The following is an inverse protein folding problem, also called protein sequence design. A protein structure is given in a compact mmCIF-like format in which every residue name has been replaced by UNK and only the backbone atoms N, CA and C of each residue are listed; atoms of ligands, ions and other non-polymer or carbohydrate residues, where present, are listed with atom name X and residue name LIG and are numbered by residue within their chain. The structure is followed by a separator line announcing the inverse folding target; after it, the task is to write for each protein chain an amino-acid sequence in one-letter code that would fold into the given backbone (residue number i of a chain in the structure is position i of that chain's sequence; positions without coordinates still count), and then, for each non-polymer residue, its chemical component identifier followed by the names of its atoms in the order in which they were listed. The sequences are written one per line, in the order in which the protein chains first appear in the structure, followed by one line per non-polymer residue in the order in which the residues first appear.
data_IF_845105855895
#
_entry.id   IF_845105855895
#
_cell.length_a   1.000
_cell.length_b   1.000
_cell.length_c   1.000
_cell.angle_alpha   90.00
_cell.angle_beta   90.00
_cell.angle_gamma   90.00
#
_symmetry.space_group_name_H-M   'P 1'
#
loop_
_entity.id
_entity.type
_entity.pdbx_description
1 polymer ?
#
# COMPACT_ATOMS: atom_id res chain seq x y z
N UNK A 1 -81.41 42.96 2.43
CA UNK A 1 -80.46 43.28 2.03
C UNK A 1 -79.41 41.97 2.72
N UNK A 2 -79.12 41.11 1.95
CA UNK A 2 -78.45 40.29 2.16
C UNK A 2 -76.73 40.23 1.97
N UNK A 3 -76.15 40.67 2.68
CA UNK A 3 -74.44 40.64 2.13
C UNK A 3 -74.14 39.01 2.29
N UNK A 4 -73.26 38.94 0.69
CA UNK A 4 -72.68 37.99 0.92
C UNK A 4 -71.10 38.17 1.05
N UNK A 5 -70.56 37.24 2.11
CA UNK A 5 -69.01 37.19 2.60
C UNK A 5 -68.34 36.17 1.07
N UNK A 6 -67.33 37.05 0.24
CA UNK A 6 -66.86 35.96 -0.39
C UNK A 6 -65.44 35.46 0.56
N UNK A 7 -65.09 34.14 0.64
CA UNK A 7 -64.06 33.84 1.51
C UNK A 7 -62.86 33.66 0.21
N UNK A 8 -61.79 34.37 -0.06
CA UNK A 8 -61.09 34.06 -0.97
C UNK A 8 -60.14 32.88 -0.13
N UNK A 9 -60.03 31.70 -0.71
CA UNK A 9 -58.97 30.85 -0.05
C UNK A 9 -57.51 30.71 -0.92
N UNK A 10 -56.41 31.33 -0.04
CA UNK A 10 -55.25 31.28 -0.50
C UNK A 10 -54.40 30.47 -0.76
N UNK A 11 -54.48 29.40 -1.65
CA UNK A 11 -53.32 28.21 -1.83
C UNK A 11 -51.84 28.57 -1.53
N UNK A 12 -51.29 27.73 -0.60
CA UNK A 12 -50.01 28.13 -0.10
C UNK A 12 -49.82 26.24 -1.47
N UNK A 13 -48.84 26.81 -2.56
CA UNK A 13 -48.37 25.94 -3.27
C UNK A 13 -46.76 25.21 -2.70
N UNK A 14 -46.86 24.16 -2.17
CA UNK A 14 -45.48 24.11 -1.54
C UNK A 14 -44.92 23.33 -2.90
N UNK A 15 -43.84 24.46 -3.17
CA UNK A 15 -42.65 23.53 -4.59
C UNK A 15 -41.86 22.27 -3.80
N UNK A 16 -42.32 21.63 -3.54
CA UNK A 16 -41.57 20.10 -3.32
C UNK A 16 -40.64 20.35 -4.53
N UNK A 17 -39.03 20.63 -4.22
CA UNK A 17 -37.60 21.02 -4.61
C UNK A 17 -37.42 19.74 -4.85
N UNK A 18 -36.95 19.08 -6.23
CA UNK A 18 -36.85 17.49 -6.70
C UNK A 18 -35.75 17.10 -5.55
N UNK A 19 -35.60 16.08 -4.53
CA UNK A 19 -34.78 15.14 -4.14
C UNK A 19 -33.70 15.11 -5.43
N UNK A 20 -32.47 15.38 -5.41
CA UNK A 20 -31.74 15.03 -6.15
C UNK A 20 -31.34 13.51 -6.03
N UNK A 21 -31.95 12.49 -6.41
CA UNK A 21 -31.68 10.81 -6.55
C UNK A 21 -30.27 11.03 -6.42
N UNK A 22 -29.75 10.36 -4.84
CA UNK A 22 -28.29 10.04 -5.09
C UNK A 22 -27.80 9.34 -5.85
N UNK A 23 -27.23 9.21 -6.88
CA UNK A 23 -26.51 8.53 -7.42
C UNK A 23 -26.16 7.17 -6.89
N UNK A 24 -26.85 6.13 -6.66
CA UNK A 24 -26.65 4.60 -6.44
C UNK A 24 -25.12 4.18 -7.00
N UNK A 25 -23.93 3.91 -5.68
CA UNK A 25 -22.51 3.57 -5.98
C UNK A 25 -22.57 2.31 -6.38
N UNK A 26 -23.26 1.22 -5.68
CA UNK A 26 -23.70 -0.01 -6.50
C UNK A 26 -22.71 -0.87 -5.49
N UNK A 27 -22.20 -1.98 -6.06
CA UNK A 27 -21.45 -2.82 -6.06
C UNK A 27 -19.90 -2.80 -6.29
N UNK A 28 -19.15 -2.78 -5.22
CA UNK A 28 -17.72 -2.42 -5.51
C UNK A 28 -16.98 -3.54 -4.98
N UNK A 29 -15.05 -4.21 -5.21
CA UNK A 29 -13.87 -5.00 -4.42
C UNK A 29 -13.49 -4.24 -4.17
N UNK A 30 -12.52 -4.54 -3.39
CA UNK A 30 -11.55 -3.73 -2.75
C UNK A 30 -10.17 -4.69 -2.42
N UNK A 31 -9.15 -4.31 -3.17
CA UNK A 31 -8.20 -5.47 -2.76
C UNK A 31 -7.76 -5.29 -1.20
N UNK A 32 -7.46 -6.00 -0.82
CA UNK A 32 -6.45 -5.94 0.90
C UNK A 32 -5.28 -6.86 0.65
N UNK A 33 -4.32 -6.14 0.78
CA UNK A 33 -3.01 -6.44 0.50
C UNK A 33 -2.46 -7.44 1.48
N UNK A 34 -2.06 -7.79 1.74
CA UNK A 34 -1.22 -8.70 3.41
C UNK A 34 -0.51 -7.92 4.68
N UNK A 35 -0.47 -6.92 3.99
CA UNK A 35 0.44 -5.83 4.88
C UNK A 35 -0.48 -4.72 5.36
N UNK A 36 0.24 -4.44 6.83
CA UNK A 36 -0.72 -3.45 7.73
C UNK A 36 -1.47 -2.37 7.09
N UNK A 37 -0.43 -1.70 6.03
CA UNK A 37 -1.02 -0.67 5.35
C UNK A 37 -2.01 -0.39 4.76
N UNK A 38 -1.76 -1.47 3.93
CA UNK A 38 -2.66 -1.89 2.85
C UNK A 38 -4.08 -2.03 3.33
N UNK A 39 -3.99 -3.09 4.36
CA UNK A 39 -5.20 -3.69 5.47
C UNK A 39 -6.03 -2.60 6.06
N UNK A 40 -5.28 -1.63 6.52
CA UNK A 40 -5.89 -0.66 7.13
C UNK A 40 -6.46 0.46 6.12
N UNK A 41 -6.15 0.63 4.93
CA UNK A 41 -6.36 1.51 3.83
C UNK A 41 -7.77 0.72 3.44
N UNK A 42 -7.79 -0.47 2.78
CA UNK A 42 -8.87 -1.07 2.63
C UNK A 42 -9.84 -1.10 3.35
N UNK A 43 -9.61 -1.24 4.48
CA UNK A 43 -10.57 -0.76 5.48
C UNK A 43 -11.56 0.65 6.14
N UNK A 44 -10.57 1.05 6.17
CA UNK A 44 -10.80 2.81 5.48
C UNK A 44 -11.74 3.15 4.51
N UNK A 45 -11.31 2.66 3.50
CA UNK A 45 -12.07 2.72 2.16
C UNK A 45 -13.35 2.09 2.19
N UNK A 46 -13.68 0.70 2.52
CA UNK A 46 -14.78 0.15 2.89
C UNK A 46 -15.56 0.66 3.87
N UNK A 47 -15.42 1.18 5.16
CA UNK A 47 -16.21 2.42 5.71
C UNK A 47 -16.43 3.55 5.23
N UNK A 48 -15.63 4.50 4.65
CA UNK A 48 -16.09 5.59 4.21
C UNK A 48 -17.25 5.41 2.77
N UNK A 49 -16.75 4.35 1.96
CA UNK A 49 -17.56 3.97 1.06
C UNK A 49 -19.23 3.38 1.23
N UNK A 50 -19.21 2.79 2.31
CA UNK A 50 -20.52 2.25 2.65
C UNK A 50 -21.27 2.73 3.73
N UNK A 51 -20.28 4.08 4.58
CA UNK A 51 -21.11 4.30 5.22
C UNK A 51 -21.93 6.05 4.92
N UNK A 52 -20.84 6.56 4.20
CA UNK A 52 -20.80 8.01 3.60
C UNK A 52 -21.36 8.00 2.21
N UNK A 53 -21.26 7.27 0.92
CA UNK A 53 -21.37 7.27 0.13
C UNK A 53 -22.75 5.90 -0.32
N UNK A 54 -23.20 5.43 0.66
CA UNK A 54 -23.83 3.97 0.15
C UNK A 54 -23.69 3.09 -0.63
N UNK A 55 -22.22 2.97 -0.82
CA UNK A 55 -22.00 1.82 -1.58
C UNK A 55 -21.76 0.56 -0.78
N UNK A 56 -21.94 -0.69 -1.29
CA UNK A 56 -21.77 -1.87 -1.29
C UNK A 56 -20.24 -2.32 -1.69
N UNK A 57 -19.47 -1.97 -0.74
CA UNK A 57 -18.37 -2.58 -0.77
C UNK A 57 -17.03 -3.65 0.10
N UNK A 58 -17.03 -4.42 -0.97
CA UNK A 58 -16.81 -5.86 -0.59
C UNK A 58 -14.95 -5.52 -0.26
N UNK A 59 -14.68 -6.24 0.89
CA UNK A 59 -12.46 -6.25 1.15
C UNK A 59 -12.54 -8.09 0.18
N UNK A 60 -11.46 -8.19 -0.38
CA UNK A 60 -10.93 -9.18 -1.24
C UNK A 60 -9.49 -9.21 -0.84
N UNK A 61 -8.99 -10.38 -0.46
CA UNK A 61 -8.06 -11.02 0.03
C UNK A 61 -7.02 -10.63 -1.73
N UNK A 62 -5.60 -10.53 -1.06
CA UNK A 62 -5.31 -9.96 -2.56
C UNK A 62 -3.38 -9.82 -2.09
N UNK A 63 -3.15 -9.84 -3.23
CA UNK A 63 -1.07 -9.63 -3.33
C UNK A 63 -1.14 -8.32 -4.58
N UNK A 64 0.42 -7.91 -4.90
CA UNK A 64 0.90 -6.55 -5.83
C UNK A 64 0.04 -7.55 -7.57
N UNK A 65 0.89 -7.89 -7.68
CA UNK A 65 1.01 -8.98 -8.58
C UNK A 65 -0.43 -9.35 -9.40
N UNK A 66 -0.99 -10.58 -8.53
CA UNK A 66 -2.51 -11.06 -8.55
C UNK A 66 -3.37 -10.20 -8.79
N UNK A 67 -3.59 -9.23 -7.97
CA UNK A 67 -4.91 -7.68 -7.44
C UNK A 67 -4.56 -7.36 -8.76
N UNK A 68 -3.37 -6.27 -9.44
CA UNK A 68 -2.77 -5.61 -10.66
C UNK A 68 -3.95 -6.76 -11.83
N UNK A 69 -2.97 -7.69 -11.65
CA UNK A 69 -3.43 -8.40 -12.68
C UNK A 69 -4.53 -8.88 -13.52
N UNK A 70 -5.29 -8.94 -12.00
CA UNK A 70 -7.09 -9.32 -12.23
C UNK A 70 -8.07 -7.91 -12.57
N UNK A 71 -7.27 -6.73 -11.82
CA UNK A 71 -7.81 -5.81 -11.92
C UNK A 71 -7.67 -5.16 -12.97
N UNK A 72 -6.85 -5.27 -14.45
CA UNK A 72 -6.41 -4.97 -15.79
C UNK A 72 -7.32 -5.80 -16.58
N UNK A 73 -7.34 -7.40 -15.93
CA UNK A 73 -8.07 -8.29 -17.29
C UNK A 73 -9.71 -8.37 -16.98
N UNK A 74 -10.06 -8.40 -15.64
CA UNK A 74 -11.56 -8.66 -15.18
C UNK A 74 -12.24 -6.99 -14.79
N UNK A 75 -11.43 -5.63 -14.65
CA UNK A 75 -12.25 -5.03 -14.21
C UNK A 75 -12.58 -5.20 -12.28
N UNK A 76 -11.95 -6.72 -12.15
CA UNK A 76 -11.76 -6.44 -10.31
C UNK A 76 -10.73 -7.27 -9.92
N UNK A 77 -10.06 -6.53 -8.61
CA UNK A 77 -11.05 -6.02 -8.11
C UNK A 77 -11.39 -4.71 -8.59
N UNK A 78 -12.30 -3.84 -8.45
CA UNK A 78 -12.54 -2.81 -8.74
C UNK A 78 -11.72 -1.31 -8.57
N UNK A 79 -11.14 -1.48 -7.11
CA UNK A 79 -10.07 -0.57 -6.46
C UNK A 79 -8.90 -1.41 -5.80
N UNK A 80 -7.78 -1.07 -6.23
CA UNK A 80 -6.50 -1.27 -5.68
C UNK A 80 -6.16 -0.06 -4.70
N UNK A 81 -6.29 -0.22 -3.43
CA UNK A 81 -6.33 1.38 -2.46
C UNK A 81 -4.57 1.53 -2.21
N UNK A 82 -4.02 0.64 -2.13
CA UNK A 82 -2.92 1.15 -1.99
C UNK A 82 -1.52 -0.23 -3.34
N UNK A 83 -1.36 0.78 -4.37
CA UNK A 83 -0.67 0.05 -5.50
C UNK A 83 1.03 0.27 -5.17
N UNK A 84 1.63 -0.18 -5.37
CA UNK A 84 2.86 0.11 -5.83
C UNK A 84 3.56 -0.17 -6.78
N UNK A 85 3.28 0.89 -7.84
CA UNK A 85 3.25 1.21 -9.10
C UNK A 85 4.76 0.62 -9.93
N UNK A 86 5.79 1.26 -9.63
CA UNK A 86 7.05 1.16 -9.60
C UNK A 86 7.60 -0.06 -10.07
N UNK A 87 7.30 -0.76 -9.05
CA UNK A 87 7.64 -2.54 -8.88
C UNK A 87 6.97 -3.36 -10.44
N UNK A 88 5.89 -3.54 -10.60
CA UNK A 88 5.60 -3.44 -11.94
C UNK A 88 5.00 -2.15 -13.22
N UNK A 89 6.27 -1.32 -13.86
CA UNK A 89 5.62 -0.39 -14.21
C UNK A 89 5.48 -0.45 -15.78
N UNK A 90 5.88 -1.63 -16.45
CA UNK A 90 5.33 -2.01 -18.05
C UNK A 90 3.45 -2.37 -17.47
N UNK A 91 2.86 -2.86 -16.81
CA UNK A 91 1.76 -3.56 -16.56
C UNK A 91 0.58 -2.25 -15.82
N UNK A 92 1.37 -1.15 -15.41
CA UNK A 92 0.49 -0.38 -15.26
C UNK A 92 0.06 0.58 -16.27
N UNK A 93 1.74 0.87 -16.44
CA UNK A 93 1.27 2.01 -17.66
C UNK A 93 0.42 1.49 -19.15
N UNK A 94 0.94 0.76 -19.44
CA UNK A 94 0.58 -0.42 -20.79
C UNK A 94 -1.59 -0.38 -20.01
N UNK A 95 -1.89 -0.42 -19.25
CA UNK A 95 -3.00 -0.66 -18.97
C UNK A 95 -3.45 0.71 -18.97
N UNK A 96 -3.38 1.70 -18.23
CA UNK A 96 -3.63 2.95 -17.93
C UNK A 96 -3.49 3.65 -19.59
N UNK A 97 -2.44 3.50 -20.53
CA UNK A 97 -2.59 3.80 -21.85
C UNK A 97 -3.34 3.06 -22.82
N UNK A 98 -3.86 1.50 -22.28
CA UNK A 98 -5.11 0.72 -22.88
C UNK A 98 -6.80 1.13 -22.36
N UNK A 99 -6.44 1.95 -21.41
CA UNK A 99 -7.98 2.91 -20.91
C UNK A 99 -8.22 1.82 -19.92
N UNK A 100 -8.17 0.71 -19.44
CA UNK A 100 -8.59 -0.24 -18.48
C UNK A 100 -8.12 -0.08 -17.21
N UNK A 101 -7.19 1.06 -16.75
CA UNK A 101 -7.49 1.65 -15.41
C UNK A 101 -7.65 2.96 -15.75
N UNK A 102 -7.74 3.83 -14.06
CA UNK A 102 -7.20 4.97 -14.19
C UNK A 102 -6.66 5.07 -12.55
N UNK A 103 -5.07 6.09 -12.38
CA UNK A 103 -4.98 6.13 -11.25
C UNK A 103 -5.56 7.43 -10.49
N UNK A 104 -5.94 6.87 -9.06
CA UNK A 104 -6.77 7.54 -8.30
C UNK A 104 -5.97 8.48 -7.35
N UNK A 105 -5.44 8.93 -5.98
CA UNK A 105 -4.82 9.61 -5.82
C UNK A 105 -3.43 8.75 -5.32
N UNK A 106 -2.23 9.79 -4.82
CA UNK A 106 -1.12 8.98 -4.41
C UNK A 106 -1.44 8.77 -2.99
N UNK A 107 -1.52 7.31 -2.64
CA UNK A 107 -2.00 7.05 -1.43
C UNK A 107 -1.03 7.12 -0.65
N UNK A 108 0.01 7.34 -0.30
CA UNK A 108 1.16 8.06 0.60
C UNK A 108 1.75 9.18 0.06
N UNK A 109 1.78 10.32 0.72
CA UNK A 109 2.33 11.75 -0.21
C UNK A 109 3.43 11.55 -0.18
N UNK A 110 4.01 11.18 0.60
CA UNK A 110 5.38 10.81 0.77
C UNK A 110 6.40 10.14 0.20
N UNK A 111 5.35 9.15 -0.74
CA UNK A 111 6.03 7.81 -1.08
C UNK A 111 6.62 6.64 -0.47
N UNK A 112 7.08 5.44 -1.03
CA UNK A 112 7.29 4.53 0.03
C UNK A 112 8.65 4.75 -0.55
N UNK A 113 9.84 3.78 0.59
CA UNK A 113 11.53 3.23 0.37
C UNK A 113 11.70 2.29 0.61
N UNK A 114 11.80 1.06 -0.12
CA UNK A 114 12.60 0.03 0.01
C UNK A 114 14.03 -0.52 -0.35
N UNK A 115 14.52 -1.90 0.26
CA UNK A 115 15.79 -2.55 -0.19
C UNK A 115 15.53 -3.33 1.30
N UNK A 116 17.30 -3.56 0.80
CA UNK A 116 17.55 -4.16 2.05
C UNK A 116 18.23 -4.04 3.15
N UNK A 117 17.77 -4.41 4.82
CA UNK A 117 17.68 -3.75 5.75
C UNK A 117 18.57 -4.56 6.71
N UNK A 118 19.96 -3.62 7.31
CA UNK A 118 20.31 -4.74 8.39
C UNK A 118 19.94 -3.66 10.14
N UNK A 119 20.24 -4.35 11.13
CA UNK A 119 19.68 -3.97 12.24
C UNK A 119 21.45 -2.69 12.51
N UNK A 120 20.43 -1.27 12.96
CA UNK A 120 21.76 -0.44 13.18
C UNK A 120 22.64 -0.85 14.25
N UNK A 121 22.70 -1.78 15.14
CA UNK A 121 24.04 -2.33 15.94
C UNK A 121 24.39 -2.85 15.48
N UNK A 122 24.64 -3.89 14.64
CA UNK A 122 25.25 -4.22 13.12
C UNK A 122 26.10 -3.14 12.30
N UNK A 123 24.80 -2.55 11.67
CA UNK A 123 25.91 -1.06 11.18
C UNK A 123 27.04 0.04 11.86
N UNK A 124 26.32 -0.19 13.42
CA UNK A 124 27.50 0.69 14.18
C UNK A 124 28.60 -0.51 14.68
N UNK A 125 28.77 -1.45 14.49
CA UNK A 125 29.57 -2.52 14.56
C UNK A 125 30.60 -2.90 13.34
N UNK A 126 29.90 -2.81 12.36
CA UNK A 126 30.99 -2.95 11.02
C UNK A 126 30.16 -2.00 10.10
N UNK A 127 30.73 -0.88 9.94
CA UNK A 127 30.76 0.40 9.42
C UNK A 127 30.89 0.41 7.73
N UNK A 128 31.93 -0.90 7.45
CA UNK A 128 32.24 -1.22 5.99
C UNK A 128 31.50 -1.88 5.37
N UNK A 129 30.13 -2.06 6.06
CA UNK A 129 29.39 -3.32 5.33
C UNK A 129 27.56 -2.25 4.48
N UNK A 130 27.97 -1.38 5.05
CA UNK A 130 27.20 -0.25 4.58
C UNK A 130 26.59 -0.23 3.25
N UNK A 131 27.19 -1.11 2.10
CA UNK A 131 26.89 -0.92 1.15
C UNK A 131 26.52 -2.65 0.41
N UNK A 132 25.36 -3.04 -0.21
CA UNK A 132 25.32 -4.22 -0.84
C UNK A 132 26.63 -5.34 -1.01
N UNK A 133 27.99 -4.32 -2.00
CA UNK A 133 29.17 -4.87 -2.70
C UNK A 133 29.64 -5.45 -1.65
N UNK A 134 29.75 -4.67 -0.49
CA UNK A 134 30.76 -4.41 0.35
C UNK A 134 30.01 -5.79 1.43
N UNK A 135 28.49 -5.69 2.02
CA UNK A 135 27.85 -6.48 2.92
C UNK A 135 28.03 -8.21 1.86
N UNK A 136 28.08 -8.53 0.53
CA UNK A 136 28.22 -9.23 0.22
C UNK A 136 29.70 -10.37 0.30
N UNK A 137 30.61 -9.75 0.74
CA UNK A 137 32.36 -9.94 1.35
C UNK A 137 32.01 -11.17 2.67
N UNK A 138 30.95 -10.88 3.32
CA UNK A 138 30.93 -11.14 4.38
C UNK A 138 29.52 -11.76 4.89
N UNK A 139 29.34 -13.19 3.96
CA UNK A 139 28.27 -13.85 4.35
C UNK A 139 28.59 -14.76 5.76
N UNK A 140 29.66 -14.83 6.53
CA UNK A 140 29.60 -15.40 7.92
C UNK A 140 29.40 -14.30 8.48
N UNK A 141 28.77 -13.41 8.34
CA UNK A 141 28.46 -12.19 9.54
C UNK A 141 26.78 -12.55 9.57
N UNK A 142 26.20 -13.18 8.39
CA UNK A 142 24.63 -13.26 8.84
C UNK A 142 24.38 -14.94 8.37
N UNK A 143 24.84 -15.70 9.09
CA UNK A 143 24.44 -17.20 8.79
C UNK A 143 23.24 -17.55 8.05
N UNK A 144 22.93 -18.23 7.63
CA UNK A 144 22.03 -18.96 6.77
C UNK A 144 21.21 -20.34 8.28
N UNK A 145 20.42 -20.07 8.85
CA UNK A 145 20.09 -21.14 9.62
C UNK A 145 19.36 -22.87 9.64
N UNK A 146 19.40 -22.95 8.01
CA UNK A 146 19.64 -24.06 7.43
C UNK A 146 21.06 -24.55 7.38
N UNK A 147 21.81 -23.69 6.54
CA UNK A 147 22.97 -23.57 5.55
C UNK A 147 24.43 -22.91 6.11
N UNK A 148 25.04 -23.06 7.44
CA UNK A 148 25.34 -21.86 8.58
C UNK A 148 26.54 -21.63 7.74
N UNK A 149 26.99 -22.48 6.88
CA UNK A 149 28.22 -22.45 5.94
C UNK A 149 28.30 -20.96 4.77
N UNK A 150 26.65 -20.57 4.85
CA UNK A 150 26.39 -19.51 4.00
C UNK A 150 25.64 -18.42 4.48
N UNK A 151 26.06 -17.37 3.70
CA UNK A 151 24.90 -16.29 4.01
C UNK A 151 23.12 -16.23 4.06
N UNK A 152 22.87 -15.57 4.42
CA UNK A 152 21.30 -15.75 4.09
C UNK A 152 20.70 -14.23 4.35
N UNK A 153 19.77 -13.54 2.79
CA UNK A 153 19.05 -12.69 2.46
C UNK A 153 18.04 -12.75 2.90
N UNK A 154 16.99 -12.52 3.48
CA UNK A 154 15.48 -12.31 3.69
C UNK A 154 14.89 -12.18 2.71
N UNK A 155 13.94 -12.55 2.11
CA UNK A 155 13.11 -12.26 1.04
C UNK A 155 11.30 -11.73 1.56
N UNK A 156 10.71 -10.85 1.06
CA UNK A 156 9.71 -11.17 0.96
C UNK A 156 8.62 -12.06 0.27
N UNK A 157 7.74 -12.39 0.54
CA UNK A 157 6.27 -13.62 0.18
C UNK A 157 6.59 -13.49 -1.46
N UNK A 158 6.07 -14.52 -2.04
CA UNK A 158 6.42 -14.62 -3.66
C UNK A 158 4.49 -14.07 -3.91
N UNK A 159 4.59 -12.95 -5.43
CA UNK A 159 3.39 -12.21 -5.36
C UNK A 159 3.73 -10.87 -5.00
N UNK A 160 4.75 -10.73 -4.29
CA UNK A 160 4.90 -9.11 -4.21
C UNK A 160 6.19 -8.28 -4.93
N UNK A 161 5.98 -7.01 -5.41
CA UNK A 161 6.73 -6.56 -6.61
C UNK A 161 7.99 -6.34 -5.56
N UNK A 162 8.17 -5.64 -4.69
CA UNK A 162 9.44 -6.01 -3.59
C UNK A 162 10.49 -7.21 -4.17
N UNK A 163 9.66 -8.17 -3.65
CA UNK A 163 10.62 -10.34 -3.92
C UNK A 163 10.78 -10.19 -5.00
N UNK A 164 10.42 -9.72 -5.63
CA UNK A 164 10.58 -9.45 -7.45
C UNK A 164 12.03 -8.93 -7.82
N UNK A 165 12.37 -7.55 -7.43
CA UNK A 165 13.15 -6.80 -7.21
C UNK A 165 14.34 -6.99 -6.48
N UNK A 166 13.92 -7.63 -5.34
CA UNK A 166 15.31 -8.05 -4.65
C UNK A 166 15.71 -9.58 -4.84
N UNK A 167 15.18 -10.31 -5.45
CA UNK A 167 15.35 -11.68 -6.38
C UNK A 167 15.92 -11.14 -7.36
N UNK A 168 16.16 -10.39 -8.34
CA UNK A 168 16.66 -9.60 -9.65
C UNK A 168 18.13 -8.90 -8.53
N UNK A 169 18.23 -8.10 -7.90
CA UNK A 169 19.22 -7.75 -7.09
C UNK A 169 19.99 -8.69 -6.55
N UNK A 170 19.44 -9.37 -6.34
CA UNK A 170 20.50 -10.81 -5.42
C UNK A 170 20.97 -11.59 -6.72
N UNK A 171 20.57 -11.68 -7.88
CA UNK A 171 21.20 -12.14 -9.10
C UNK A 171 22.38 -11.16 -9.71
N UNK A 172 21.96 -9.66 -9.62
CA UNK A 172 22.47 -8.79 -10.09
C UNK A 172 23.96 -8.65 -9.78
N UNK A 173 23.87 -8.87 -8.54
CA UNK A 173 24.83 -8.94 -8.08
C UNK A 173 26.05 -9.99 -7.29
N UNK A 174 25.33 -11.22 -8.06
CA UNK A 174 26.01 -12.12 -7.98
C UNK A 174 26.63 -13.13 -6.40
N UNK A 175 25.40 -12.90 -5.65
CA UNK A 175 24.87 -12.98 -4.89
C UNK A 175 25.46 -14.53 -3.91
N UNK A 176 24.30 -14.89 -4.67
CA UNK A 176 24.50 -17.01 -5.13
C UNK A 176 26.44 -17.49 -5.09
N UNK A 177 27.38 -16.68 -5.57
CA UNK A 177 28.61 -17.47 -6.28
C UNK A 177 29.55 -16.80 -4.92
N UNK A 178 28.88 -15.49 -4.64
CA UNK A 178 29.53 -14.98 -3.05
C UNK A 178 29.13 -15.85 -1.90
N UNK A 179 28.57 -16.97 -2.19
CA UNK A 179 28.07 -17.68 -1.06
C UNK A 179 26.65 -17.38 0.45
N UNK A 180 25.87 -16.91 -0.72
CA UNK A 180 24.76 -16.86 -0.12
C UNK A 180 23.29 -17.50 -0.71
N UNK A 181 22.32 -17.11 0.32
CA UNK A 181 21.03 -18.07 0.25
C UNK A 181 20.09 -16.56 0.31
N UNK A 182 19.04 -17.05 -0.75
CA UNK A 182 17.69 -15.87 -0.50
C UNK A 182 17.08 -16.75 -0.05
N UNK A 183 16.49 -16.09 0.75
CA UNK A 183 15.17 -17.20 1.88
C UNK A 183 13.46 -16.63 1.58
N UNK A 184 13.15 -17.17 1.32
CA UNK A 184 11.46 -17.06 1.19
C UNK A 184 11.16 -17.20 3.11
N UNK A 185 10.15 -15.87 3.20
CA UNK A 185 9.62 -15.83 4.56
C UNK A 185 8.41 -16.40 4.66
N UNK A 186 7.84 -16.60 2.96
CA UNK A 186 6.44 -17.46 2.71
C UNK A 186 5.47 -16.87 3.33
N UNK A 187 5.32 -14.97 4.30
CA UNK A 187 4.61 -14.16 4.33
C UNK A 187 4.96 -12.89 4.71
N UNK A 188 4.23 -11.68 4.87
CA UNK A 188 4.40 -10.81 5.75
C UNK A 188 4.90 -10.86 7.12
N UNK A 189 3.85 -11.57 7.82
CA UNK A 189 3.88 -11.65 9.54
C UNK A 189 5.49 -12.96 9.63
N UNK A 190 6.10 -13.68 8.17
CA UNK A 190 6.67 -14.39 8.80
C UNK A 190 8.20 -13.37 8.78
N UNK A 191 8.05 -12.21 7.16
CA UNK A 191 9.16 -11.44 7.66
C UNK A 191 9.49 -10.78 8.95
N UNK A 192 7.90 -10.11 8.92
CA UNK A 192 8.36 -9.00 10.54
C UNK A 192 8.85 -9.85 11.69
N UNK A 193 8.43 -11.16 12.16
CA UNK A 193 8.82 -11.77 12.81
C UNK A 193 10.17 -12.61 13.01
N UNK A 194 10.75 -12.93 11.64
CA UNK A 194 12.21 -13.09 11.40
C UNK A 194 13.02 -11.55 11.93
N UNK A 195 12.63 -10.66 11.37
CA UNK A 195 13.55 -9.22 11.93
C UNK A 195 13.38 -8.80 13.27
N UNK A 196 12.14 -9.10 13.62
CA UNK A 196 12.09 -8.91 15.06
C UNK A 196 12.50 -10.00 16.24
N UNK A 197 12.57 -11.17 15.84
CA UNK A 197 13.25 -12.24 16.88
C UNK A 197 14.67 -12.07 16.79
N UNK A 198 15.17 -11.46 15.18
CA UNK A 198 16.82 -11.07 15.61
C UNK A 198 17.38 -10.19 15.63
N UNK A 199 16.01 -8.77 16.20
CA UNK A 199 16.41 -7.78 16.59
C UNK A 199 16.71 -8.13 18.16
N UNK A 200 15.53 -8.51 18.53
CA UNK A 200 15.21 -8.59 19.99
C UNK A 200 16.49 -9.97 20.55
N UNK A 201 17.01 -10.30 20.19
CA UNK A 201 18.12 -11.24 20.30
C UNK A 201 19.11 -10.74 19.78
N UNK A 202 19.62 -9.80 19.79
CA UNK A 202 20.70 -8.90 18.73
C UNK A 202 21.23 -9.39 17.89
N UNK A 203 21.23 -10.42 17.24
CA UNK A 203 21.39 -11.12 15.80
C UNK A 203 21.68 -10.73 14.63
N UNK A 204 22.55 -11.13 14.07
CA UNK A 204 22.39 -10.40 12.29
C UNK A 204 21.74 -10.61 11.49
N UNK A 205 20.68 -10.05 11.12
CA UNK A 205 20.19 -10.10 9.52
C UNK A 205 20.04 -9.23 8.65
N UNK A 206 20.14 -9.84 7.73
CA UNK A 206 19.92 -8.68 6.59
C UNK A 206 18.67 -9.17 5.31
N UNK A 207 17.68 -8.46 5.63
CA UNK A 207 16.34 -8.68 4.73
C UNK A 207 16.18 -7.44 4.20
N UNK A 208 14.87 -7.97 3.14
CA UNK A 208 14.27 -6.95 2.00
C UNK A 208 13.45 -6.21 3.39
N UNK A 209 12.75 -4.82 2.94
CA UNK A 209 11.69 -4.60 3.86
C UNK A 209 11.38 -2.64 3.32
N UNK A 210 10.19 -1.98 3.75
CA UNK A 210 9.79 -1.00 3.38
C UNK A 210 9.17 -0.35 4.40
N UNK A 211 9.55 1.02 3.96
CA UNK A 211 8.80 2.18 4.70
C UNK A 211 7.36 2.43 4.19
N UNK A 212 5.94 2.82 4.60
CA UNK A 212 5.53 2.76 6.29
C UNK A 212 5.94 1.59 6.37
N UNK A 213 6.33 1.38 7.88
CA UNK A 213 6.24 0.03 8.81
C UNK A 213 6.03 0.38 10.30
N UNK A 214 5.67 -0.68 11.12
CA UNK A 214 5.47 -0.27 12.38
C UNK A 214 7.03 -0.44 12.99
N UNK A 215 7.01 -1.63 12.52
CA UNK A 215 8.30 -2.11 12.65
C UNK A 215 9.95 -1.55 12.47
N UNK A 216 9.63 -0.72 11.63
CA UNK A 216 10.82 0.51 11.49
C UNK A 216 10.57 1.15 12.29
N UNK A 217 9.46 1.77 12.49
CA UNK A 217 9.61 2.20 13.88
C UNK A 217 9.81 1.98 15.42
N UNK A 218 10.05 0.59 15.81
CA UNK A 218 9.83 0.01 16.77
C UNK A 218 11.57 -0.05 16.62
N UNK A 219 12.17 -0.69 15.74
CA UNK A 219 13.56 -1.18 15.24
C UNK A 219 14.31 -0.35 14.51
N UNK A 220 15.30 0.28 15.53
CA UNK A 220 16.62 1.17 14.18
C UNK A 220 17.37 0.14 13.42
N UNK A 221 16.81 -0.03 12.21
CA UNK A 221 17.08 -0.50 10.93
C UNK A 221 17.86 0.45 10.00
N UNK A 222 18.92 0.13 9.71
CA UNK A 222 19.49 0.46 8.63
C UNK A 222 19.50 0.16 6.97
N UNK A 223 18.94 1.30 6.34
CA UNK A 223 18.82 0.71 4.58
C UNK A 223 20.21 0.60 4.31
N UNK A 224 20.60 -0.20 3.51
CA UNK A 224 22.03 -0.70 2.83
C UNK A 224 22.32 0.41 1.59
N UNK A 225 23.18 0.92 1.08
CA UNK A 225 23.64 1.47 -0.32
C UNK A 225 23.83 0.66 -1.50
N UNK A 226 22.70 0.78 -2.49
CA UNK A 226 23.26 0.29 -3.41
C UNK A 226 24.90 0.02 -3.99
N UNK A 227 25.53 0.86 -3.96
CA UNK A 227 26.80 1.12 -4.46
C UNK A 227 27.08 1.95 -5.86
N UNK A 228 25.97 1.77 -6.49
CA UNK A 228 25.78 2.19 -7.47
C UNK A 228 24.10 3.20 -7.66
N UNK A 229 24.64 4.25 -8.57
CA UNK A 229 23.44 5.31 -8.69
C UNK A 229 22.17 4.38 -9.68
N UNK A 230 21.12 4.98 -9.69
CA UNK A 230 19.54 4.13 -10.26
C UNK A 230 19.73 4.24 -11.73
N UNK A 231 19.85 3.76 -11.85
CA UNK A 231 19.29 3.61 -13.90
C UNK A 231 18.02 2.94 -14.22
N UNK A 232 16.89 4.49 -14.85
CA UNK A 232 15.60 3.98 -14.90
C UNK A 232 15.91 2.68 -15.74
N UNK A 233 16.32 2.83 -16.91
CA UNK A 233 16.39 2.25 -18.07
C UNK A 233 16.85 0.50 -17.49
N UNK A 234 17.41 0.32 -16.81
CA UNK A 234 17.86 -1.03 -15.84
C UNK A 234 16.76 -1.52 -15.30
N UNK A 235 16.09 -0.36 -14.71
CA UNK A 235 14.84 -1.43 -13.76
C UNK A 235 13.82 -0.98 -14.44
N UNK A 236 13.43 -1.06 -15.92
CA UNK A 236 12.02 -1.14 -16.74
C UNK A 236 12.80 -2.15 -17.27
N UNK A 237 14.26 -2.39 -17.41
CA UNK A 237 14.59 -3.20 -18.83
C UNK A 237 14.65 -4.47 -17.83
N UNK A 238 14.72 -4.18 -16.45
CA UNK A 238 15.15 -6.10 -15.80
C UNK A 238 14.57 -5.91 -14.54
N UNK A 239 15.18 -4.91 -13.72
CA UNK A 239 15.25 -4.98 -11.85
C UNK A 239 14.04 -5.26 -11.52
N UNK A 240 12.74 -4.80 -11.92
CA UNK A 240 11.44 -4.95 -11.90
C UNK A 240 10.87 -5.84 -12.45
N UNK A 241 11.61 -7.00 -13.32
CA UNK A 241 10.66 -7.92 -14.37
C UNK A 241 11.21 -9.43 -13.64
N UNK A 242 10.64 -10.27 -13.57
CA UNK A 242 10.76 -11.46 -12.45
C UNK A 242 11.51 -12.62 -12.96
N UNK A 243 11.36 -12.27 -14.86
CA UNK A 243 11.69 -13.36 -15.78
C UNK A 243 12.89 -12.93 -16.69
N UNK A 244 13.95 -11.57 -15.94
CA UNK A 244 14.89 -11.39 -16.52
C UNK A 244 15.88 -11.69 -16.42
N UNK A 245 16.99 -12.60 -17.44
CA UNK A 245 17.84 -14.04 -17.38
C UNK A 245 19.40 -12.88 -16.74
N UNK A 246 19.27 -12.01 -16.99
CA UNK A 246 20.63 -11.15 -17.00
C UNK A 246 20.36 -9.43 -16.25
N UNK A 247 19.95 -9.57 -15.19
CA UNK A 247 19.77 -7.91 -14.20
C UNK A 247 21.13 -7.46 -13.94
N UNK A 248 21.59 -6.39 -14.21
CA UNK A 248 22.52 -5.49 -13.72
C UNK A 248 22.51 -5.10 -12.41
N UNK A 249 23.50 -4.95 -11.60
CA UNK A 249 23.62 -3.65 -10.33
C UNK A 249 22.87 -2.62 -10.54
N UNK A 250 21.63 -1.96 -9.49
CA UNK A 250 20.98 -1.31 -9.94
C UNK A 250 20.67 -0.63 -8.63
N UNK A 251 20.34 0.89 -8.17
CA UNK A 251 19.66 1.30 -7.17
C UNK A 251 18.32 0.85 -6.90
N UNK A 252 17.78 1.02 -5.80
CA UNK A 252 16.31 0.80 -5.86
C UNK A 252 15.35 2.27 -5.91
N UNK A 253 14.31 2.02 -6.88
CA UNK A 253 13.88 3.47 -7.56
C UNK A 253 12.46 3.67 -6.13
N UNK A 254 12.86 4.56 -5.76
CA UNK A 254 11.57 5.44 -5.01
C UNK A 254 10.39 5.14 -5.62
N UNK A 255 9.45 4.62 -4.56
CA UNK A 255 8.10 4.39 -5.00
C UNK A 255 7.14 5.13 -4.47
N UNK A 256 6.17 5.47 -5.49
CA UNK A 256 4.70 6.00 -5.64
C UNK A 256 3.65 5.27 -5.62
N UNK A 257 2.93 5.31 -4.49
CA UNK A 257 1.95 4.47 -4.10
C UNK A 257 0.35 5.10 -4.74
N UNK A 258 -0.26 4.63 -5.75
CA UNK A 258 -1.84 5.02 -5.66
C UNK A 258 -2.58 4.41 -5.34
N UNK A 259 -3.59 4.75 -5.90
CA UNK A 259 -5.04 4.03 -5.91
C UNK A 259 -5.23 3.34 -7.16
N UNK A 260 -5.49 2.49 -7.52
CA UNK A 260 -5.85 1.81 -8.79
C UNK A 260 -6.88 1.68 -9.12
N UNK A 261 -7.81 2.45 -9.94
CA UNK A 261 -9.17 2.28 -10.38
C UNK A 261 -9.27 1.29 -11.69
N UNK A 262 -10.24 0.14 -11.92
CA UNK A 262 -10.99 0.16 -12.91
C UNK A 262 -11.52 0.68 -13.43
N UNK A 263 -11.75 1.14 -14.76
CA UNK A 263 -12.01 2.13 -15.67
C UNK A 263 -13.59 1.91 -16.03
N UNK A 264 -14.24 1.01 -16.02
CA UNK A 264 -15.77 0.80 -16.21
C UNK A 264 -16.27 1.18 -14.46
N UNK A 265 -15.61 0.74 -13.37
CA UNK A 265 -16.31 1.35 -12.51
C UNK A 265 -15.88 2.71 -12.30
N UNK A 266 -14.74 3.62 -12.82
CA UNK A 266 -14.42 5.04 -12.74
C UNK A 266 -15.85 5.65 -13.35
N UNK A 267 -16.00 5.24 -14.14
CA UNK A 267 -17.22 5.77 -15.50
C UNK A 267 -18.56 5.92 -14.47
N UNK A 268 -19.01 4.73 -13.90
CA UNK A 268 -19.78 4.51 -13.26
C UNK A 268 -20.61 4.65 -11.82
N UNK A 269 -18.90 5.13 -11.26
CA UNK A 269 -19.36 5.35 -9.83
C UNK A 269 -19.75 6.89 -9.57
N UNK A 270 -20.56 7.05 -8.48
CA UNK A 270 -20.56 8.76 -8.48
C UNK A 270 -19.92 9.71 -7.89
N UNK A 271 -19.70 10.89 -8.63
CA UNK A 271 -18.56 11.82 -8.66
C UNK A 271 -18.37 12.08 -7.26
N UNK A 272 -18.47 11.66 -6.22
CA UNK A 272 -17.71 12.46 -4.55
C UNK A 272 -17.55 10.74 -4.51
N UNK A 273 -17.72 9.26 -4.43
CA UNK A 273 -17.05 8.20 -4.72
C UNK A 273 -15.44 8.46 -5.30
N UNK A 274 -15.49 9.04 -6.43
CA UNK A 274 -14.47 9.59 -7.87
C UNK A 274 -13.35 10.81 -6.84
N UNK A 275 -14.03 11.83 -6.54
CA UNK A 275 -13.26 12.76 -5.89
C UNK A 275 -12.47 12.01 -4.57
N UNK A 276 -13.66 11.63 -3.49
CA UNK A 276 -12.96 10.76 -2.83
C UNK A 276 -11.66 9.72 -2.81
N UNK A 277 -11.59 8.94 -3.33
CA UNK A 277 -10.61 7.84 -4.37
C UNK A 277 -9.36 8.74 -5.15
N UNK A 278 -9.69 10.14 -5.67
CA UNK A 278 -8.89 10.45 -6.30
C UNK A 278 -8.08 11.92 -4.84
N UNK A 279 -8.66 12.05 -3.37
CA UNK A 279 -7.75 12.98 -3.13
C UNK A 279 -7.35 12.25 -1.37
N UNK A 280 -8.21 11.12 -1.40
CA UNK A 280 -7.52 9.97 -0.12
C UNK A 280 -6.00 10.05 -0.28
N UNK A 281 -4.83 10.85 0.86
CA UNK A 281 -3.87 10.78 0.90
C UNK A 281 -3.20 10.78 2.28
N UNK A 282 -2.62 10.16 2.93
CA UNK A 282 -1.99 10.55 3.70
C UNK A 282 -0.42 10.07 4.02
N UNK A 283 0.23 10.75 5.28
CA UNK A 283 2.12 10.80 5.42
C UNK A 283 2.11 9.31 6.20
N UNK A 284 3.86 9.56 5.49
CA UNK A 284 3.99 8.49 5.98
C UNK A 284 4.01 8.29 7.73
N UNK A 285 4.31 9.51 7.94
CA UNK A 285 4.06 9.88 9.76
C UNK A 285 3.21 9.09 10.23
N UNK A 286 1.66 9.65 9.26
CA UNK A 286 0.23 9.48 10.37
C UNK A 286 0.09 7.59 10.06
N UNK A 287 0.48 7.18 8.81
CA UNK A 287 0.27 5.91 8.56
C UNK A 287 0.95 4.81 9.48
N UNK A 288 2.24 5.19 9.77
CA UNK A 288 3.34 4.95 10.76
C UNK A 288 2.83 4.92 12.45
N UNK A 289 1.72 5.80 12.73
CA UNK A 289 1.82 6.13 13.96
C UNK A 289 0.19 5.12 13.98
N UNK A 290 -0.54 5.22 12.98
CA UNK A 290 -1.67 4.21 13.35
C UNK A 290 -1.31 2.99 12.70
N UNK A 291 -0.37 2.56 12.10
CA UNK A 291 0.43 0.95 12.49
C UNK A 291 1.15 0.34 13.91
N UNK A 292 1.71 1.63 14.27
CA UNK A 292 2.37 1.05 15.90
C UNK A 292 0.90 0.85 16.43
N UNK A 293 -0.21 2.00 16.64
CA UNK A 293 -1.33 1.38 17.74
C UNK A 293 -2.14 -0.08 17.43
N UNK A 294 -2.10 0.02 16.13
CA UNK A 294 -2.53 -1.33 15.55
C UNK A 294 -1.72 -2.83 16.36
N UNK A 295 -0.45 -2.24 16.15
CA UNK A 295 0.13 -3.48 16.91
C UNK A 295 0.17 -3.73 18.32
N UNK A 296 -0.11 -2.39 18.89
CA UNK A 296 0.00 -2.51 20.44
C UNK A 296 -1.01 -3.00 21.17
N UNK A 297 -2.01 -2.82 20.32
CA UNK A 297 -3.08 -3.23 20.63
C UNK A 297 -3.79 -4.39 19.89
N UNK A 298 -3.48 -5.52 19.51
CA UNK A 298 -3.24 -6.49 18.55
C UNK A 298 -4.88 -5.90 17.74
N UNK A 299 -4.74 -5.24 17.09
CA UNK A 299 -5.87 -4.24 16.16
C UNK A 299 -5.74 -4.78 14.75
N UNK A 300 -7.09 -5.04 14.26
CA UNK A 300 -7.54 -5.21 12.85
C UNK A 300 -7.09 -4.14 12.22
N UNK A 301 -7.57 -4.19 10.91
CA UNK A 301 -7.44 -3.02 10.35
C UNK A 301 -8.89 -2.04 10.17
N UNK A 302 -9.94 -3.10 10.38
CA UNK A 302 -11.01 -2.24 10.41
C UNK A 302 -11.01 -1.28 11.82
N UNK A 303 -10.21 -1.23 13.05
CA UNK A 303 -10.17 -1.03 13.91
C UNK A 303 -8.93 -0.03 13.67
N UNK A 304 -7.96 -0.09 12.62
CA UNK A 304 -7.44 0.67 12.57
C UNK A 304 -8.06 1.80 12.06
N UNK A 305 -9.16 1.42 10.91
CA UNK A 305 -9.49 2.39 10.40
C UNK A 305 -10.50 3.54 11.11
N UNK A 306 -11.04 2.95 11.79
CA UNK A 306 -12.41 3.47 13.01
C UNK A 306 -11.38 3.67 14.01
N UNK A 307 -10.04 4.05 14.81
CA UNK A 307 -9.49 5.17 15.35
C UNK A 307 -8.78 5.75 14.32
N UNK A 308 -8.41 5.60 13.43
CA UNK A 308 -8.29 6.71 12.64
C UNK A 308 -9.19 8.03 11.99
N UNK A 309 -10.56 7.60 12.15
CA UNK A 309 -11.77 8.58 12.00
C UNK A 309 -11.98 9.33 13.26
N UNK A 310 -11.53 8.38 14.36
CA UNK A 310 -11.90 8.96 15.20
C UNK A 310 -10.93 10.12 15.52
N UNK A 311 -9.38 9.77 15.30
CA UNK A 311 -8.37 10.86 15.99
C UNK A 311 -7.94 12.25 14.81
N UNK A 312 -8.43 11.54 13.86
CA UNK A 312 -7.84 12.71 12.66
C UNK A 312 -8.82 13.42 11.72
N UNK A 313 -10.18 13.77 12.16
CA UNK A 313 -11.29 14.11 11.67
C UNK A 313 -10.44 15.16 10.95
N UNK A 314 -9.37 16.04 10.73
CA UNK A 314 -9.00 17.12 10.34
C UNK A 314 -8.27 16.70 8.93
N UNK A 315 -8.23 15.83 8.90
CA UNK A 315 -7.37 14.87 7.77
C UNK A 315 -8.82 14.39 6.64
N UNK A 316 -9.25 13.68 7.24
CA UNK A 316 -9.97 12.45 6.19
C UNK A 316 -11.63 13.47 5.68
N UNK A 317 -11.65 14.71 6.59
CA UNK A 317 -12.68 15.23 6.31
C UNK A 317 -12.65 15.94 4.80
N UNK A 318 -11.60 16.48 4.93
CA UNK A 318 -11.61 17.06 3.48
C UNK A 318 -10.82 15.81 2.71
N UNK A 319 -11.21 14.80 2.29
CA UNK A 319 -11.51 13.68 1.41
C UNK A 319 -12.73 13.85 1.21
N UNK A 320 -14.19 13.50 1.84
CA UNK A 320 -15.05 13.61 1.73
C UNK A 320 -16.17 15.04 1.47
N UNK A 321 -17.34 14.72 1.01
CA UNK A 321 -18.37 15.93 0.92
C UNK A 321 -18.46 15.99 2.38
N UNK A 322 -19.23 17.24 2.70
CA UNK A 322 -19.70 17.52 4.11
C UNK A 322 -20.90 16.65 4.28
N UNK A 323 -21.77 16.10 3.27
CA UNK A 323 -22.79 15.22 3.71
C UNK A 323 -22.19 13.66 4.32
N UNK A 324 -20.88 13.31 3.10
CA UNK A 324 -20.62 12.31 3.75
C UNK A 324 -19.84 12.04 5.29
N UNK A 325 -19.20 13.27 5.36
CA UNK A 325 -18.41 13.04 6.74
C UNK A 325 -19.24 13.05 8.14
N UNK A 326 -21.08 13.47 7.47
CA UNK A 326 -21.45 13.44 8.78
C UNK A 326 -22.24 11.85 8.69
N UNK A 327 -22.40 11.32 7.72
CA UNK A 327 -23.18 9.97 7.34
C UNK A 327 -21.81 9.18 8.26
N UNK A 328 -20.81 9.20 7.88
CA UNK A 328 -19.68 8.94 8.73
C UNK A 328 -19.36 8.61 10.26
N UNK A 329 -19.39 10.12 10.09
CA UNK A 329 -19.59 10.47 12.06
C UNK A 329 -20.93 10.01 12.75
N UNK A 330 -21.59 9.92 12.05
CA UNK A 330 -23.05 9.02 12.67
C UNK A 330 -22.82 7.29 13.01
N UNK A 331 -21.88 6.74 12.02
CA UNK A 331 -21.95 5.26 11.79
C UNK A 331 -20.71 5.11 13.14
N UNK A 332 -19.78 5.73 13.55
CA UNK A 332 -18.39 5.55 14.28
C UNK A 332 -18.86 5.39 15.57
#
# INVERSE_FOLDING_TARGET
MRKILTLTALGAALAAAPALAQEECGDLSLSNMNWQSAEVLAALDQFILNNGYGCNAEIVAGDTVPSITSLIERGRPEVVPEAWINLLPDLTEQARADGKIVYGANALSDGGQQGWFIPKYIADAHPEILTIPELLKHPDLFPDPENPDKGAIYNGQEGWGGTIVTTQMFKAYGAADMGWNLLDTGSAAGLDGAIARAYENQQPIVAFYWEPTALLGKYEMVRLQHGVPLDDAEWERCSSKADCPDPKPNDWKSDVVYTLIASDFAERAPQGVMDYLNTRSWSNDTVNKLIAWMTDNQATGEDGAREFLRTQPELWEKWVTPEAAEKIKAAL
#
